data_IF_472428994361
#
_entry.id   IF_472428994361
#
_cell.length_a   1.000
_cell.length_b   1.000
_cell.length_c   1.000
_cell.angle_alpha   90.00
_cell.angle_beta   90.00
_cell.angle_gamma   90.00
#
_symmetry.space_group_name_H-M   'P 1'
#
loop_
_entity.id
_entity.type
_entity.pdbx_description
1 polymer ?
#
# COMPACT_ATOMS: atom_id res chain seq x y z
N UNK A 1 -76.71 37.05 -43.56
CA UNK A 1 -75.28 36.90 -42.62
C UNK A 1 -75.13 35.10 -42.37
N UNK A 2 -74.62 34.65 -43.28
CA UNK A 2 -73.53 33.20 -43.16
C UNK A 2 -72.77 32.98 -42.36
N UNK A 3 -72.16 31.70 -42.37
CA UNK A 3 -70.84 30.97 -41.77
C UNK A 3 -71.52 30.35 -41.03
N UNK A 4 -70.93 28.97 -40.92
CA UNK A 4 -69.55 28.42 -41.36
C UNK A 4 -69.77 26.86 -41.91
N UNK A 5 -68.63 26.43 -43.12
CA UNK A 5 -67.81 26.51 -43.57
C UNK A 5 -66.48 25.70 -42.33
N UNK A 6 -67.08 24.88 -41.20
CA UNK A 6 -66.20 23.85 -40.45
C UNK A 6 -66.12 22.80 -40.83
N UNK A 7 -67.02 22.50 -41.74
CA UNK A 7 -66.69 20.55 -42.09
C UNK A 7 -66.08 19.82 -43.37
N UNK A 8 -66.11 21.10 -44.83
CA UNK A 8 -65.55 20.40 -45.94
C UNK A 8 -63.58 20.55 -45.88
N UNK A 9 -63.36 21.14 -44.87
CA UNK A 9 -61.66 21.72 -44.47
C UNK A 9 -60.75 19.94 -44.30
N UNK A 10 -61.53 19.58 -43.39
CA UNK A 10 -60.61 17.89 -42.97
C UNK A 10 -60.32 16.96 -43.76
N UNK A 11 -61.80 17.20 -44.81
CA UNK A 11 -61.45 15.78 -45.35
C UNK A 11 -60.76 16.31 -46.62
N UNK A 12 -60.52 17.27 -47.27
CA UNK A 12 -60.08 17.52 -48.35
C UNK A 12 -58.67 17.53 -47.79
N UNK A 13 -57.95 17.60 -46.56
CA UNK A 13 -56.59 17.66 -46.10
C UNK A 13 -56.17 16.48 -46.18
N UNK A 14 -57.04 15.22 -45.44
CA UNK A 14 -56.52 13.81 -45.79
C UNK A 14 -56.56 13.17 -47.00
N UNK A 15 -57.22 13.28 -47.67
CA UNK A 15 -57.46 13.06 -49.40
C UNK A 15 -55.83 13.70 -50.27
N UNK A 16 -55.53 15.24 -50.40
CA UNK A 16 -54.19 15.34 -50.46
C UNK A 16 -53.10 14.82 -49.91
N UNK A 17 -52.85 14.52 -48.90
CA UNK A 17 -51.73 13.99 -48.01
C UNK A 17 -52.11 12.36 -48.76
N UNK A 18 -52.91 11.69 -48.98
CA UNK A 18 -53.24 10.58 -49.48
C UNK A 18 -52.60 10.40 -51.27
N UNK A 19 -53.20 11.57 -51.74
CA UNK A 19 -52.51 11.60 -53.23
C UNK A 19 -51.03 12.47 -53.10
N UNK A 20 -51.02 12.88 -52.30
CA UNK A 20 -49.03 13.00 -52.50
C UNK A 20 -48.39 11.79 -51.64
N UNK A 21 -48.54 11.11 -51.26
CA UNK A 21 -47.81 9.93 -50.66
C UNK A 21 -48.43 8.68 -51.90
N UNK A 22 -48.81 9.04 -52.43
CA UNK A 22 -49.77 8.05 -53.85
C UNK A 22 -48.31 8.14 -54.98
N UNK A 23 -48.38 9.67 -55.38
CA UNK A 23 -47.33 10.47 -56.36
C UNK A 23 -46.10 9.87 -55.74
N UNK A 24 -45.53 10.38 -54.39
CA UNK A 24 -43.96 9.61 -53.90
C UNK A 24 -43.84 8.20 -54.49
N UNK A 25 -44.71 7.36 -53.99
CA UNK A 25 -44.91 5.79 -54.83
C UNK A 25 -44.16 5.44 -55.58
N UNK A 26 -45.29 6.21 -57.02
CA UNK A 26 -45.12 5.55 -58.31
C UNK A 26 -43.77 6.55 -58.91
N UNK A 27 -43.50 7.51 -58.48
CA UNK A 27 -42.05 8.13 -59.21
C UNK A 27 -41.07 7.97 -58.54
N UNK A 28 -41.17 7.11 -57.51
CA UNK A 28 -39.71 6.80 -57.06
C UNK A 28 -38.86 5.17 -57.23
N UNK A 29 -38.42 4.63 -58.52
CA UNK A 29 -38.08 3.89 -59.31
C UNK A 29 -37.38 2.85 -57.97
N UNK A 30 -37.60 1.88 -58.23
CA UNK A 30 -36.71 0.60 -57.41
C UNK A 30 -36.11 0.85 -55.96
N UNK A 31 -36.69 -0.10 -54.80
CA UNK A 31 -36.32 0.12 -53.60
C UNK A 31 -35.05 -0.92 -53.50
N UNK A 32 -33.86 -0.14 -53.18
CA UNK A 32 -32.55 -1.02 -52.94
C UNK A 32 -33.20 -2.08 -52.09
N UNK A 33 -32.72 -3.47 -52.06
CA UNK A 33 -32.77 -3.58 -51.06
C UNK A 33 -31.73 -4.00 -49.72
N UNK A 34 -31.97 -5.08 -48.89
CA UNK A 34 -31.10 -4.30 -47.66
C UNK A 34 -29.88 -4.29 -47.89
N UNK A 35 -28.67 -3.76 -47.70
CA UNK A 35 -27.68 -3.25 -48.00
C UNK A 35 -26.75 -4.40 -48.38
N UNK A 36 -26.40 -4.25 -49.06
CA UNK A 36 -25.10 -5.52 -49.82
C UNK A 36 -24.12 -5.50 -48.99
N UNK A 37 -23.81 -4.45 -48.10
CA UNK A 37 -22.39 -3.99 -47.30
C UNK A 37 -22.69 -4.96 -45.85
N UNK A 38 -23.99 -4.43 -45.03
CA UNK A 38 -24.52 -5.78 -44.00
C UNK A 38 -24.39 -6.98 -43.92
N UNK A 39 -25.21 -7.02 -45.63
CA UNK A 39 -25.44 -8.89 -45.64
C UNK A 39 -23.67 -9.32 -45.88
N UNK A 40 -22.76 -8.96 -46.76
CA UNK A 40 -21.39 -9.28 -47.04
C UNK A 40 -20.58 -9.24 -45.98
N UNK A 41 -20.70 -7.99 -45.10
CA UNK A 41 -20.40 -8.05 -43.84
C UNK A 41 -20.56 -9.64 -42.68
N UNK A 42 -21.69 -9.79 -42.54
CA UNK A 42 -22.33 -10.99 -41.23
C UNK A 42 -22.07 -12.27 -42.28
N UNK A 43 -21.77 -11.71 -43.95
CA UNK A 43 -21.19 -13.55 -44.35
C UNK A 43 -19.71 -13.35 -44.57
N UNK A 44 -18.90 -12.21 -44.34
CA UNK A 44 -17.57 -12.42 -43.49
C UNK A 44 -17.11 -13.03 -42.79
N UNK A 45 -18.09 -12.28 -41.25
CA UNK A 45 -18.03 -13.03 -40.26
C UNK A 45 -18.27 -14.47 -40.13
N UNK A 46 -19.35 -15.01 -40.85
CA UNK A 46 -19.35 -16.68 -40.82
C UNK A 46 -18.43 -17.00 -41.72
N UNK A 47 -17.60 -16.56 -42.36
CA UNK A 47 -16.41 -17.20 -43.08
C UNK A 47 -15.70 -17.03 -42.26
N UNK A 48 -14.97 -16.09 -41.49
CA UNK A 48 -14.06 -15.80 -40.91
C UNK A 48 -14.03 -17.20 -39.80
N UNK A 49 -15.41 -16.87 -38.92
CA UNK A 49 -15.40 -17.92 -37.70
C UNK A 49 -15.73 -19.16 -38.48
N UNK A 50 -15.56 -19.73 -39.49
CA UNK A 50 -15.90 -21.01 -40.31
C UNK A 50 -13.90 -21.08 -40.04
N UNK A 51 -13.49 -20.21 -40.91
CA UNK A 51 -11.68 -20.49 -40.89
C UNK A 51 -11.33 -20.63 -39.44
N UNK A 52 -11.67 -19.50 -38.41
CA UNK A 52 -11.11 -19.85 -36.87
C UNK A 52 -11.49 -21.14 -36.26
N UNK A 53 -12.61 -21.82 -36.62
CA UNK A 53 -13.51 -22.74 -36.34
C UNK A 53 -12.32 -24.13 -36.86
N UNK A 54 -12.27 -24.20 -38.49
CA UNK A 54 -11.11 -24.84 -39.63
C UNK A 54 -9.99 -25.10 -38.53
N UNK A 55 -9.69 -24.25 -38.23
CA UNK A 55 -8.02 -23.66 -37.69
C UNK A 55 -7.57 -24.61 -36.98
N UNK A 56 -9.13 -24.47 -35.36
CA UNK A 56 -8.27 -25.03 -34.06
C UNK A 56 -8.63 -26.49 -34.54
N UNK A 57 -9.72 -27.24 -35.55
CA UNK A 57 -9.84 -28.41 -35.81
C UNK A 57 -8.35 -29.06 -36.15
N UNK A 58 -8.02 -28.26 -36.76
CA UNK A 58 -6.37 -28.80 -37.21
C UNK A 58 -5.54 -28.73 -36.23
N UNK A 59 -5.45 -28.09 -35.84
CA UNK A 59 -4.37 -27.86 -33.73
C UNK A 59 -4.82 -29.66 -33.15
N UNK A 60 -6.01 -29.15 -33.35
CA UNK A 60 -6.54 -30.31 -32.32
C UNK A 60 -6.39 -31.75 -33.02
N UNK A 61 -6.90 -32.21 -34.15
CA UNK A 61 -6.36 -33.29 -34.66
C UNK A 61 -4.42 -33.62 -34.26
N UNK A 62 -4.39 -32.25 -34.24
CA UNK A 62 -2.14 -32.38 -34.29
C UNK A 62 -1.83 -32.74 -32.72
N UNK A 63 -2.30 -32.39 -32.26
CA UNK A 63 -1.41 -32.28 -30.78
C UNK A 63 -2.46 -33.28 -29.74
N UNK A 64 -3.50 -33.64 -30.19
CA UNK A 64 -5.11 -35.24 -29.41
C UNK A 64 -3.99 -35.95 -30.00
N UNK A 65 -3.02 -36.57 -28.97
CA UNK A 65 -2.41 -37.52 -30.01
C UNK A 65 -3.28 -39.24 -29.67
N UNK A 66 -3.97 -38.83 -28.14
CA UNK A 66 -4.76 -40.07 -27.81
C UNK A 66 -6.27 -40.07 -27.94
N UNK A 67 -6.73 -38.85 -28.97
CA UNK A 67 -7.57 -38.87 -29.77
C UNK A 67 -9.28 -38.79 -28.86
N UNK A 68 -8.65 -38.09 -27.56
CA UNK A 68 -9.99 -37.58 -26.57
C UNK A 68 -10.53 -36.54 -26.93
N UNK A 69 -10.54 -35.71 -27.61
CA UNK A 69 -11.26 -34.48 -28.04
C UNK A 69 -10.87 -33.27 -27.40
N UNK A 70 -9.63 -33.73 -26.40
CA UNK A 70 -8.83 -32.56 -25.38
C UNK A 70 -7.72 -32.41 -25.19
N UNK A 71 -6.81 -31.52 -25.17
CA UNK A 71 -5.64 -31.53 -24.73
C UNK A 71 -5.62 -31.52 -23.25
N UNK A 72 -5.21 -32.61 -22.72
CA UNK A 72 -4.33 -32.67 -21.46
C UNK A 72 -2.85 -32.25 -21.56
N UNK A 73 -2.65 -32.16 -20.55
CA UNK A 73 -1.21 -31.43 -19.78
C UNK A 73 0.55 -31.13 -20.56
N UNK A 74 0.41 -32.38 -21.00
CA UNK A 74 1.57 -32.60 -22.04
C UNK A 74 1.27 -32.37 -23.08
N UNK A 75 0.03 -32.53 -23.85
CA UNK A 75 -0.16 -32.67 -25.27
C UNK A 75 -1.08 -30.63 -25.43
N UNK A 76 -0.96 -30.14 -23.87
CA UNK A 76 -0.89 -28.65 -23.78
C UNK A 76 0.40 -27.81 -23.80
N UNK A 77 1.16 -28.80 -23.20
CA UNK A 77 2.64 -28.14 -23.17
C UNK A 77 3.62 -28.43 -24.72
N UNK A 78 2.97 -28.85 -25.07
CA UNK A 78 3.46 -29.35 -26.70
C UNK A 78 3.07 -28.21 -27.32
N UNK A 79 1.63 -27.81 -27.79
CA UNK A 79 1.04 -26.67 -28.56
C UNK A 79 1.57 -25.26 -27.91
N UNK A 80 1.56 -24.94 -26.56
CA UNK A 80 2.12 -23.76 -26.14
C UNK A 80 3.90 -23.72 -26.97
N UNK A 81 4.49 -24.41 -26.45
CA UNK A 81 5.93 -24.81 -26.98
C UNK A 81 5.80 -24.31 -28.51
N UNK A 82 5.29 -24.77 -29.38
CA UNK A 82 5.03 -24.89 -30.61
C UNK A 82 4.88 -23.79 -31.26
N UNK A 83 4.01 -23.03 -30.09
CA UNK A 83 3.03 -21.47 -30.70
C UNK A 83 3.98 -20.47 -30.22
N UNK A 84 5.11 -20.58 -29.51
CA UNK A 84 5.87 -19.51 -28.61
C UNK A 84 6.57 -19.19 -29.59
N UNK A 85 6.62 -17.61 -30.12
CA UNK A 85 7.99 -17.23 -30.43
C UNK A 85 8.64 -16.21 -30.00
N UNK A 86 8.29 -15.92 -28.56
CA UNK A 86 8.97 -15.03 -27.78
C UNK A 86 10.13 -15.62 -27.11
N UNK A 87 10.15 -16.69 -27.13
CA UNK A 87 11.41 -17.91 -26.00
C UNK A 87 12.07 -18.60 -27.27
N UNK A 88 13.54 -19.18 -27.24
CA UNK A 88 14.36 -20.02 -28.05
C UNK A 88 13.25 -21.00 -28.34
N UNK A 89 13.35 -21.44 -29.48
CA UNK A 89 12.54 -22.35 -30.46
C UNK A 89 12.61 -23.67 -29.88
N UNK A 90 11.24 -23.95 -28.88
CA UNK A 90 11.56 -25.46 -28.54
C UNK A 90 11.88 -25.13 -26.72
N UNK A 91 11.43 -24.42 -25.99
CA UNK A 91 11.53 -23.88 -24.93
C UNK A 91 9.75 -24.13 -24.16
N UNK A 92 9.98 -24.92 -23.28
CA UNK A 92 8.87 -25.62 -22.66
C UNK A 92 8.22 -24.97 -21.70
N UNK A 93 6.73 -24.28 -21.36
CA UNK A 93 6.29 -23.80 -20.56
C UNK A 93 6.53 -24.54 -19.03
N UNK A 94 6.63 -23.76 -18.19
CA UNK A 94 6.56 -24.37 -16.68
C UNK A 94 5.72 -24.80 -16.06
N UNK A 95 5.20 -25.62 -15.01
CA UNK A 95 4.45 -26.07 -14.43
C UNK A 95 3.13 -25.04 -13.57
N UNK A 96 3.66 -24.57 -13.57
CA UNK A 96 3.16 -23.21 -13.09
C UNK A 96 2.35 -22.17 -14.06
N UNK A 97 3.12 -22.11 -15.16
CA UNK A 97 2.63 -21.46 -16.06
C UNK A 97 1.72 -22.26 -17.02
N UNK A 98 1.93 -23.82 -17.06
CA UNK A 98 0.76 -24.59 -17.53
C UNK A 98 -0.31 -24.47 -16.71
N UNK A 99 -0.37 -24.63 -15.21
CA UNK A 99 -1.14 -24.56 -14.13
C UNK A 99 -1.96 -23.37 -14.37
N UNK A 100 -1.50 -22.09 -14.38
CA UNK A 100 -1.99 -21.29 -14.63
C UNK A 100 -2.70 -20.57 -16.18
N UNK A 101 -2.27 -21.28 -17.47
CA UNK A 101 -2.98 -21.45 -18.66
C UNK A 101 -4.18 -22.33 -18.40
N UNK A 102 -4.17 -22.99 -17.86
CA UNK A 102 -5.54 -24.34 -17.62
C UNK A 102 -6.36 -23.67 -16.16
N UNK A 103 -5.71 -22.91 -15.59
CA UNK A 103 -6.95 -22.50 -14.78
C UNK A 103 -7.85 -21.08 -15.22
N UNK A 104 -7.50 -20.68 -16.03
CA UNK A 104 -7.89 -19.61 -17.14
C UNK A 104 -8.50 -19.70 -18.19
N UNK A 105 -8.60 -21.22 -18.51
CA UNK A 105 -8.66 -21.44 -20.12
C UNK A 105 -9.71 -22.64 -19.85
N UNK A 106 -9.59 -23.66 -19.13
CA UNK A 106 -10.80 -24.98 -18.32
C UNK A 106 -11.71 -24.36 -17.85
N UNK A 107 -12.51 -23.73 -18.28
CA UNK A 107 -13.67 -22.91 -18.04
C UNK A 107 -15.06 -24.15 -17.43
N UNK A 108 -14.72 -25.46 -18.30
CA UNK A 108 -15.67 -26.71 -18.08
C UNK A 108 -14.88 -27.43 -16.23
N UNK A 109 -13.26 -27.25 -15.83
CA UNK A 109 -13.19 -27.45 -15.02
C UNK A 109 -12.92 -29.00 -14.47
N UNK A 110 -12.55 -29.36 -15.91
CA UNK A 110 -12.60 -30.46 -16.82
C UNK A 110 -10.80 -31.13 -16.02
N UNK A 111 -9.72 -30.59 -15.97
CA UNK A 111 -8.47 -30.24 -15.75
C UNK A 111 -7.98 -30.91 -17.09
N UNK A 112 -8.88 -30.36 -18.55
CA UNK A 112 -8.32 -30.89 -19.41
C UNK A 112 -9.21 -29.49 -21.14
N UNK A 113 -8.20 -29.65 -21.92
CA UNK A 113 -9.02 -28.45 -22.91
C UNK A 113 -9.57 -28.82 -24.12
N UNK A 114 -10.97 -28.64 -24.29
CA UNK A 114 -11.90 -28.08 -25.52
C UNK A 114 -11.21 -27.95 -26.51
N UNK A 115 -11.60 -28.37 -27.44
CA UNK A 115 -11.60 -27.19 -28.77
C UNK A 115 -12.33 -26.46 -28.64
N UNK A 116 -12.86 -25.18 -28.24
CA UNK A 116 -13.21 -24.20 -28.20
C UNK A 116 -12.82 -23.41 -26.96
N UNK A 117 -12.08 -24.10 -26.32
CA UNK A 117 -10.80 -23.66 -24.82
C UNK A 117 -9.78 -23.35 -24.72
N UNK A 118 -9.16 -24.30 -26.45
CA UNK A 118 -8.14 -24.17 -27.10
C UNK A 118 -7.54 -23.29 -27.14
N UNK A 119 -8.51 -22.07 -27.55
CA UNK A 119 -8.30 -20.98 -28.70
C UNK A 119 -8.25 -19.92 -27.68
N UNK A 120 -8.88 -20.04 -26.19
CA UNK A 120 -8.47 -18.90 -25.10
C UNK A 120 -7.71 -19.33 -24.74
N UNK A 121 -6.80 -20.65 -24.34
CA UNK A 121 -5.62 -20.62 -23.84
C UNK A 121 -4.37 -20.33 -24.97
N UNK A 122 -4.56 -20.75 -25.78
CA UNK A 122 -3.91 -19.52 -27.13
C UNK A 122 -3.43 -17.82 -26.71
N UNK A 123 -4.82 -17.20 -26.35
CA UNK A 123 -4.69 -15.84 -26.60
C UNK A 123 -4.39 -15.67 -25.24
N UNK A 124 -4.61 -16.54 -24.06
CA UNK A 124 -4.08 -16.26 -23.04
C UNK A 124 -2.55 -16.02 -22.83
N UNK A 125 -1.91 -17.48 -23.37
CA UNK A 125 -0.52 -17.73 -23.70
C UNK A 125 0.14 -16.56 -24.48
N UNK A 126 -0.54 -15.98 -25.66
CA UNK A 126 0.24 -15.28 -26.35
C UNK A 126 0.07 -13.53 -25.90
N UNK A 127 -0.81 -13.38 -24.36
CA UNK A 127 -0.59 -12.15 -23.43
C UNK A 127 0.36 -12.27 -22.66
N UNK A 128 0.24 -13.56 -21.73
CA UNK A 128 1.42 -13.94 -20.91
C UNK A 128 2.87 -13.84 -21.53
N UNK A 129 2.92 -14.58 -22.91
CA UNK A 129 4.38 -13.95 -23.66
C UNK A 129 5.04 -12.97 -23.57
N UNK A 130 4.08 -12.21 -23.62
CA UNK A 130 4.21 -10.91 -24.67
C UNK A 130 4.60 -9.99 -23.17
N UNK A 131 4.42 -10.34 -22.17
CA UNK A 131 4.38 -9.67 -20.55
C UNK A 131 4.87 -10.33 -19.75
N UNK A 132 5.40 -11.57 -20.83
CA UNK A 132 6.67 -12.92 -19.65
C UNK A 132 8.03 -11.83 -19.00
N UNK A 133 8.47 -11.25 -20.19
CA UNK A 133 9.50 -10.59 -19.76
C UNK A 133 9.49 -9.10 -18.17
N UNK A 134 7.78 -8.50 -18.64
CA UNK A 134 7.57 -7.85 -17.82
C UNK A 134 7.66 -8.17 -16.02
N UNK A 135 7.00 -9.27 -16.27
CA UNK A 135 6.59 -10.18 -15.23
C UNK A 135 7.42 -10.94 -14.26
N UNK A 136 8.39 -11.73 -15.24
CA UNK A 136 10.36 -11.89 -15.00
C UNK A 136 10.62 -10.53 -14.36
N UNK A 137 10.65 -9.53 -14.83
CA UNK A 137 11.33 -8.13 -14.57
C UNK A 137 10.93 -8.20 -12.74
N UNK A 138 9.48 -8.22 -12.87
CA UNK A 138 8.51 -8.05 -11.70
C UNK A 138 9.05 -9.21 -10.44
N UNK A 139 9.06 -10.31 -11.41
CA UNK A 139 9.43 -12.04 -10.29
C UNK A 139 11.22 -11.84 -9.97
N UNK A 140 11.91 -11.37 -10.68
CA UNK A 140 13.62 -11.24 -10.59
C UNK A 140 13.52 -9.91 -9.66
N UNK A 141 13.10 -8.70 -9.99
CA UNK A 141 12.72 -7.73 -8.85
C UNK A 141 12.31 -8.01 -7.23
N UNK A 142 11.20 -8.95 -7.41
CA UNK A 142 11.05 -9.42 -5.76
C UNK A 142 11.81 -10.72 -5.42
N UNK A 143 12.53 -11.57 -6.21
CA UNK A 143 13.36 -12.67 -5.63
C UNK A 143 15.00 -12.13 -6.09
N UNK A 144 15.50 -10.71 -6.56
CA UNK A 144 16.91 -10.36 -6.04
C UNK A 144 16.74 -9.52 -4.48
N UNK A 145 15.85 -9.29 -4.03
CA UNK A 145 15.86 -8.55 -2.90
C UNK A 145 15.92 -9.45 -1.31
N UNK A 146 16.51 -10.48 -1.04
CA UNK A 146 16.77 -11.50 -0.38
C UNK A 146 18.43 -10.63 -0.53
N UNK A 147 19.01 -10.53 1.17
CA UNK A 147 20.02 -9.71 1.40
C UNK A 147 21.26 -10.48 0.66
N UNK A 148 21.90 -9.93 -0.30
CA UNK A 148 23.12 -10.61 -0.25
C UNK A 148 23.83 -10.17 0.17
N UNK A 149 25.22 -11.31 0.14
CA UNK A 149 26.76 -11.08 0.98
C UNK A 149 27.09 -10.27 0.92
N UNK A 150 27.77 -9.53 1.85
CA UNK A 150 27.95 -8.15 1.97
C UNK A 150 29.75 -8.17 1.46
N UNK A 151 29.88 -7.79 0.97
CA UNK A 151 31.73 -7.36 0.70
C UNK A 151 32.27 -7.07 1.89
N UNK A 152 33.56 -7.24 2.37
CA UNK A 152 34.28 -6.40 3.23
C UNK A 152 33.77 -5.23 3.60
N UNK A 153 34.43 -4.58 2.20
CA UNK A 153 34.48 -3.05 2.43
C UNK A 153 32.78 -2.73 2.59
N UNK A 154 31.84 -3.16 2.37
CA UNK A 154 30.16 -2.88 2.41
C UNK A 154 30.23 -2.98 3.99
N UNK A 155 30.23 -4.16 4.40
CA UNK A 155 30.08 -4.57 5.75
C UNK A 155 30.83 -3.28 6.63
N UNK A 156 31.75 -3.17 6.44
CA UNK A 156 32.63 -1.99 7.04
C UNK A 156 31.90 -0.50 7.35
N UNK A 157 31.59 -0.13 5.68
CA UNK A 157 30.49 0.74 5.95
C UNK A 157 28.97 0.33 6.91
N UNK A 158 27.76 -0.47 6.20
CA UNK A 158 27.09 -0.58 6.69
C UNK A 158 27.08 -1.54 8.32
N UNK A 159 27.88 -2.47 8.92
CA UNK A 159 27.83 -2.63 10.21
C UNK A 159 28.53 -2.13 10.62
N UNK A 160 29.77 -1.54 10.27
CA UNK A 160 30.73 -1.19 10.97
C UNK A 160 31.06 0.90 10.77
N UNK A 161 29.47 1.07 10.76
CA UNK A 161 29.38 2.57 10.51
C UNK A 161 30.51 3.55 9.80
N UNK A 162 31.69 2.75 8.85
CA UNK A 162 32.28 3.34 8.39
C UNK A 162 31.59 4.74 7.16
N UNK A 163 32.53 5.14 6.45
CA UNK A 163 32.23 6.19 5.15
C UNK A 163 32.86 5.73 4.14
N UNK A 164 32.56 5.78 3.03
CA UNK A 164 33.41 5.95 1.92
C UNK A 164 34.10 6.87 1.64
N UNK A 165 35.19 6.91 0.75
CA UNK A 165 35.81 8.13 0.79
C UNK A 165 35.11 9.54 -0.60
N UNK A 166 35.04 10.42 -0.15
CA UNK A 166 34.38 11.75 -1.24
C UNK A 166 34.99 11.72 -2.48
N UNK A 167 33.52 11.37 -3.26
CA UNK A 167 34.35 11.26 -5.12
C UNK A 167 34.50 9.99 -5.41
N UNK A 168 34.89 8.93 -4.92
CA UNK A 168 35.19 7.87 -4.88
C UNK A 168 33.95 6.95 -4.98
N UNK A 169 32.32 6.52 -4.73
CA UNK A 169 31.28 6.19 -4.70
C UNK A 169 31.20 6.29 -5.74
N UNK A 170 29.97 4.81 -6.47
CA UNK A 170 29.33 4.19 -7.42
C UNK A 170 28.22 5.39 -8.11
N UNK A 171 27.36 6.52 -6.74
CA UNK A 171 26.07 6.67 -7.41
C UNK A 171 26.67 8.58 -6.77
N UNK A 172 27.64 8.92 -6.42
CA UNK A 172 28.04 10.12 -6.22
C UNK A 172 27.17 10.66 -7.44
N UNK A 173 28.58 10.35 -8.88
CA UNK A 173 27.34 11.16 -9.95
C UNK A 173 26.54 10.57 -10.79
N UNK A 174 26.54 9.22 -10.13
CA UNK A 174 25.07 8.91 -10.96
C UNK A 174 23.88 9.49 -11.16
N UNK A 175 23.16 9.91 -11.98
CA UNK A 175 21.62 10.17 -11.83
C UNK A 175 20.92 10.08 -12.52
N UNK A 176 20.16 8.93 -12.20
CA UNK A 176 18.93 8.04 -13.08
C UNK A 176 17.88 8.59 -13.15
N UNK A 177 17.40 8.07 -14.20
CA UNK A 177 15.98 8.91 -15.26
C UNK A 177 14.38 8.30 -14.53
N UNK A 178 14.83 7.36 -13.78
CA UNK A 178 14.01 6.44 -13.69
C UNK A 178 14.85 5.21 -12.61
N UNK A 179 13.74 4.66 -11.91
CA UNK A 179 14.16 3.65 -10.77
C UNK A 179 13.67 3.85 -9.36
N UNK A 180 14.92 2.86 -8.52
CA UNK A 180 15.02 3.86 -7.09
C UNK A 180 16.20 2.75 -6.78
N UNK A 181 16.60 3.90 -5.18
CA UNK A 181 17.77 2.95 -4.34
C UNK A 181 17.14 2.23 -3.36
N UNK A 182 17.78 0.88 -3.02
CA UNK A 182 17.59 0.21 -2.33
C UNK A 182 18.35 -0.03 -1.39
N UNK A 183 18.25 -0.80 0.04
CA UNK A 183 19.26 -1.04 1.18
C UNK A 183 20.20 -2.35 0.71
N UNK A 184 21.37 -2.08 0.85
CA UNK A 184 22.44 -2.94 0.03
C UNK A 184 22.53 -4.54 0.70
N UNK A 185 22.03 -4.27 2.20
CA UNK A 185 21.88 -5.67 3.01
C UNK A 185 20.76 -6.33 2.64
N UNK A 186 19.34 -5.64 3.10
CA UNK A 186 18.15 -6.45 3.24
C UNK A 186 17.07 -5.80 1.99
N UNK A 187 17.45 -5.42 0.95
CA UNK A 187 17.19 -5.04 -0.11
C UNK A 187 16.34 -3.59 0.07
N UNK A 188 15.18 -3.74 1.36
CA UNK A 188 14.23 -2.56 1.55
C UNK A 188 14.00 -0.89 0.46
N UNK A 189 13.69 -0.72 -0.61
CA UNK A 189 13.67 0.53 -0.69
C UNK A 189 13.82 1.55 0.35
N UNK A 190 14.62 2.72 -0.35
CA UNK A 190 15.13 3.89 0.23
C UNK A 190 14.84 5.11 0.15
N UNK A 191 15.42 5.13 -1.35
CA UNK A 191 15.19 6.74 -2.00
C UNK A 191 14.89 6.36 -3.38
N UNK A 192 13.62 7.05 -3.64
CA UNK A 192 13.49 7.41 -5.58
C UNK A 192 14.65 8.14 -6.22
N UNK A 193 14.45 7.71 -7.58
CA UNK A 193 15.66 8.59 -7.95
C UNK A 193 15.51 9.75 -8.50
N UNK A 194 13.86 10.24 -8.11
CA UNK A 194 13.40 11.82 -8.16
C UNK A 194 13.94 12.39 -6.77
N UNK A 195 14.13 11.85 -5.88
CA UNK A 195 14.66 12.30 -4.40
C UNK A 195 16.02 12.68 -4.83
N UNK A 196 17.03 11.54 -5.67
CA UNK A 196 18.33 12.00 -6.32
C UNK A 196 18.60 13.95 -6.46
N UNK A 197 19.83 14.45 -6.13
CA UNK A 197 20.31 15.68 -6.29
C UNK A 197 21.74 16.15 -6.46
N UNK A 198 22.26 16.60 -7.01
CA UNK A 198 23.85 17.36 -6.69
C UNK A 198 24.37 18.35 -5.94
N UNK A 199 24.50 17.56 -4.62
CA UNK A 199 24.79 18.45 -3.95
C UNK A 199 26.25 19.11 -3.92
N UNK A 200 27.23 18.45 -4.43
CA UNK A 200 28.83 18.50 -4.54
C UNK A 200 29.76 18.24 -3.19
N UNK A 201 28.90 17.24 -2.83
CA UNK A 201 29.67 16.65 -1.05
C UNK A 201 30.52 15.50 -1.39
N UNK A 202 30.57 14.91 -2.56
CA UNK A 202 31.36 14.00 -2.64
C UNK A 202 30.75 12.48 -2.45
N UNK A 203 29.45 12.69 -2.03
CA UNK A 203 28.23 11.55 -1.50
C UNK A 203 27.79 11.18 -2.34
N UNK A 204 26.85 10.60 -2.78
CA UNK A 204 24.88 10.39 -3.33
C UNK A 204 23.97 10.83 -2.18
N UNK A 205 23.67 12.01 -2.27
CA UNK A 205 22.62 13.08 -1.86
C UNK A 205 21.26 13.05 -2.27
N UNK A 206 20.45 13.32 -1.07
CA UNK A 206 18.57 12.51 -1.76
C UNK A 206 18.24 13.86 -0.66
N UNK A 207 16.83 14.11 -0.91
CA UNK A 207 16.33 15.22 -0.10
C UNK A 207 14.83 14.16 0.44
N UNK A 208 14.61 13.42 -0.01
CA UNK A 208 13.49 12.41 0.50
C UNK A 208 13.77 11.19 0.46
N UNK A 209 12.83 10.22 1.41
CA UNK A 209 12.82 8.91 1.45
C UNK A 209 11.42 8.33 1.03
N UNK A 210 11.46 7.06 1.02
CA UNK A 210 10.24 6.41 1.06
C UNK A 210 9.76 6.03 2.72
N UNK A 211 8.55 6.24 2.45
CA UNK A 211 7.84 5.86 4.29
C UNK A 211 8.51 4.25 4.61
N UNK A 212 8.26 5.05 6.35
CA UNK A 212 9.06 4.28 6.91
C UNK A 212 10.35 3.66 6.76
N UNK A 213 11.33 4.22 5.51
CA UNK A 213 12.67 3.36 5.21
C UNK A 213 13.94 3.26 5.88
N UNK A 214 13.81 4.68 6.48
CA UNK A 214 15.04 4.83 7.55
C UNK A 214 14.58 5.43 8.80
N UNK A 215 15.52 5.07 9.62
CA UNK A 215 15.49 5.38 10.91
C UNK A 215 16.80 6.57 11.27
N UNK A 216 16.53 7.62 11.45
CA UNK A 216 17.21 9.01 12.15
C UNK A 216 17.70 9.14 13.41
N UNK A 217 18.76 8.85 13.55
CA UNK A 217 19.14 8.36 15.13
C UNK A 217 20.10 9.48 15.63
N UNK A 218 20.42 10.75 16.39
CA UNK A 218 21.12 11.06 16.69
C UNK A 218 22.91 10.81 17.31
N UNK A 219 23.93 11.34 16.77
CA UNK A 219 25.04 10.57 17.21
C UNK A 219 25.80 10.91 18.75
N UNK A 220 25.44 9.50 19.79
CA UNK A 220 26.15 9.94 20.77
C UNK A 220 27.79 10.48 20.90
N UNK A 221 27.98 10.76 19.75
CA UNK A 221 30.10 11.55 19.91
C UNK A 221 29.81 12.64 20.21
N UNK A 222 28.72 13.49 20.10
CA UNK A 222 29.10 15.00 20.45
C UNK A 222 29.11 15.95 19.14
N UNK A 223 29.36 15.30 18.04
CA UNK A 223 29.27 15.94 16.48
C UNK A 223 27.74 16.64 16.66
N UNK A 224 26.90 16.12 17.17
CA UNK A 224 25.23 16.74 16.76
C UNK A 224 24.74 16.15 15.29
N UNK A 225 25.80 15.00 14.58
CA UNK A 225 25.10 14.72 13.43
C UNK A 225 23.93 13.72 13.75
N UNK A 226 23.21 13.70 12.74
CA UNK A 226 21.89 12.34 12.89
C UNK A 226 22.39 11.70 11.56
N UNK A 227 22.99 10.38 12.41
CA UNK A 227 22.85 9.19 11.40
C UNK A 227 21.88 8.56 11.15
N UNK A 228 21.83 8.00 9.67
CA UNK A 228 19.86 7.38 8.94
C UNK A 228 21.10 5.79 8.97
N UNK A 229 19.49 5.18 9.50
CA UNK A 229 19.66 3.50 9.40
C UNK A 229 18.86 3.07 8.26
N UNK A 230 18.74 2.16 7.78
CA UNK A 230 18.19 0.93 7.39
C UNK A 230 16.71 1.01 8.69
N UNK A 231 15.61 0.77 7.98
CA UNK A 231 14.83 1.22 9.50
C UNK A 231 14.45 -0.96 9.54
N UNK A 232 14.42 -1.57 8.28
CA UNK A 232 14.62 -3.12 8.12
C UNK A 232 15.13 -3.95 8.64
N UNK A 233 16.90 -3.23 8.54
CA UNK A 233 17.99 -4.37 9.22
C UNK A 233 19.25 -3.44 9.97
N UNK A 234 18.60 -2.37 10.29
CA UNK A 234 19.58 -1.12 11.14
C UNK A 234 20.69 -1.04 10.62
N UNK A 235 20.60 -1.45 9.94
CA UNK A 235 22.57 -0.66 8.98
C UNK A 235 22.60 0.76 8.53
N UNK A 236 23.58 1.03 9.08
CA UNK A 236 24.37 2.39 8.71
C UNK A 236 24.26 2.86 7.13
N UNK A 237 23.40 4.17 6.55
CA UNK A 237 23.76 4.17 5.35
C UNK A 237 24.07 5.96 5.60
N UNK A 238 24.24 6.61 6.02
CA UNK A 238 25.02 7.80 6.31
C UNK A 238 24.51 8.83 7.37
N UNK A 239 24.33 10.00 7.04
CA UNK A 239 24.14 11.29 7.59
C UNK A 239 22.75 11.93 6.84
N UNK A 240 22.36 12.46 7.78
CA UNK A 240 21.07 13.49 7.07
C UNK A 240 21.74 15.29 7.78
N UNK A 241 21.16 16.03 7.46
CA UNK A 241 21.72 17.60 7.39
C UNK A 241 20.34 18.52 7.14
N UNK A 242 20.19 19.36 8.28
CA UNK A 242 18.95 20.15 7.65
C UNK A 242 19.60 20.72 7.23
N UNK A 243 19.33 21.96 5.99
CA UNK A 243 19.87 22.90 5.12
C UNK A 243 19.02 23.74 4.22
N UNK A 244 18.40 24.31 4.56
CA UNK A 244 16.94 24.92 4.19
C UNK A 244 17.32 25.76 3.36
N UNK A 245 17.12 25.74 2.18
CA UNK A 245 17.18 26.70 0.51
C UNK A 245 18.38 26.50 0.49
N UNK A 246 19.27 25.71 0.69
CA UNK A 246 21.14 25.31 0.23
C UNK A 246 20.94 24.85 -0.66
N UNK A 247 20.10 24.15 -1.30
CA UNK A 247 20.16 23.34 -2.57
C UNK A 247 19.02 23.58 -3.44
N UNK A 248 18.90 24.51 -4.46
CA UNK A 248 18.18 24.69 -5.36
C UNK A 248 17.29 23.92 -5.93
N UNK A 249 18.12 22.71 -6.19
CA UNK A 249 17.26 21.31 -7.08
C UNK A 249 16.74 19.99 -5.97
N UNK A 250 17.04 20.63 -4.83
CA UNK A 250 16.41 19.61 -3.64
C UNK A 250 14.57 20.22 -3.83
N UNK A 251 13.74 19.31 -3.69
CA UNK A 251 12.25 19.39 -2.72
C UNK A 251 12.04 19.61 -2.01
N UNK A 252 12.93 19.31 -0.96
CA UNK A 252 12.93 19.71 0.47
C UNK A 252 14.29 20.16 1.66
N UNK A 253 14.17 20.56 1.90
CA UNK A 253 15.03 21.36 3.25
C UNK A 253 16.16 20.30 3.81
N UNK A 254 15.94 19.07 3.73
CA UNK A 254 17.12 18.38 3.88
C UNK A 254 17.92 17.66 3.25
N UNK A 255 19.12 17.18 3.62
CA UNK A 255 20.20 16.41 2.75
C UNK A 255 20.65 15.09 3.37
N UNK A 256 20.21 14.13 2.63
CA UNK A 256 20.64 12.81 3.09
C UNK A 256 21.76 12.21 2.40
N UNK A 257 22.98 12.47 3.06
CA UNK A 257 24.00 12.04 2.75
C UNK A 257 24.68 10.59 2.97
N UNK A 258 24.09 10.00 2.14
CA UNK A 258 24.70 8.36 2.30
C UNK A 258 25.78 7.82 1.42
N UNK A 259 25.77 6.28 1.58
CA UNK A 259 27.40 5.76 1.02
C UNK A 259 26.77 5.24 -0.38
N UNK A 260 27.38 5.17 -0.90
CA UNK A 260 26.91 4.35 -2.50
C UNK A 260 27.19 3.04 -2.29
N UNK A 261 28.01 2.50 -1.27
CA UNK A 261 28.32 0.97 -0.79
C UNK A 261 26.86 0.34 0.35
N UNK A 262 26.78 1.15 0.82
CA UNK A 262 25.60 0.86 1.96
C UNK A 262 23.92 0.74 0.44
N UNK A 263 23.47 1.32 -0.49
CA UNK A 263 22.82 1.63 -1.38
C UNK A 263 22.63 0.73 -2.60
N UNK A 264 21.80 -0.15 -3.56
CA UNK A 264 21.79 -0.51 -4.60
C UNK A 264 21.02 -0.04 -5.34
N UNK A 265 21.25 0.47 -6.29
CA UNK A 265 20.10 0.90 -7.67
C UNK A 265 19.40 -0.05 -8.54
N UNK A 266 18.37 0.25 -8.98
CA UNK A 266 17.07 -0.44 -9.17
C UNK A 266 16.65 -0.29 -10.32
N UNK A 267 16.37 -0.56 -11.64
CA UNK A 267 16.16 0.08 -12.63
C UNK A 267 14.75 0.00 -13.25
N UNK A 268 13.80 -0.84 -12.19
CA UNK A 268 12.82 -0.63 -12.84
C UNK A 268 11.72 0.35 -11.78
N UNK A 269 10.36 0.29 -11.67
CA UNK A 269 9.69 0.99 -10.01
C UNK A 269 9.65 0.50 -8.94
N UNK A 270 9.67 0.87 -8.02
CA UNK A 270 9.34 0.66 -6.47
C UNK A 270 8.15 -0.25 -6.69
N UNK A 271 8.30 -1.57 -6.03
CA UNK A 271 7.01 -2.18 -5.34
C UNK A 271 5.82 -1.57 -5.06
N UNK A 272 4.53 -1.89 -5.08
CA UNK A 272 3.65 -1.18 -5.29
C UNK A 272 3.21 -1.29 -3.58
N UNK A 273 2.65 0.07 -3.66
CA UNK A 273 2.18 0.76 -2.35
C UNK A 273 3.77 1.22 -1.51
N UNK A 274 4.57 1.43 -2.02
CA UNK A 274 5.82 2.38 -1.47
C UNK A 274 5.36 3.62 -1.82
N UNK A 275 5.40 4.83 -0.52
CA UNK A 275 5.29 6.19 -1.00
C UNK A 275 6.05 6.91 -0.12
N UNK A 276 6.51 8.21 -1.41
CA UNK A 276 7.77 8.80 -0.58
C UNK A 276 7.27 9.72 0.70
N UNK A 277 7.47 9.86 1.52
CA UNK A 277 7.71 10.54 2.43
C UNK A 277 7.78 12.12 2.45
N UNK A 278 7.36 13.28 2.74
CA UNK A 278 7.29 14.59 2.45
C UNK A 278 8.77 15.04 2.92
N UNK A 279 9.24 14.76 4.30
CA UNK A 279 11.01 14.92 4.88
C UNK A 279 10.77 13.31 6.18
N UNK A 280 12.11 13.47 6.29
CA UNK A 280 12.17 12.17 7.71
C UNK A 280 11.60 13.18 8.83
N UNK A 281 11.16 12.69 10.23
CA UNK A 281 10.63 13.27 11.25
C UNK A 281 12.26 13.20 11.88
N UNK A 282 12.97 14.31 11.84
CA UNK A 282 14.86 14.34 12.29
C UNK A 282 13.90 14.11 13.57
N UNK A 283 14.84 13.82 14.59
CA UNK A 283 15.27 13.87 15.72
C UNK A 283 15.33 15.35 16.01
N UNK A 284 14.65 16.31 16.42
CA UNK A 284 15.04 17.35 16.41
C UNK A 284 15.87 18.62 17.55
N UNK A 285 16.73 19.07 16.71
CA UNK A 285 17.71 19.48 17.61
C UNK A 285 16.30 20.84 18.06
N UNK A 286 16.90 21.17 18.92
CA UNK A 286 15.75 21.48 19.88
C UNK A 286 15.38 23.06 19.32
N UNK A 287 14.03 23.31 18.85
CA UNK A 287 13.54 24.71 18.52
C UNK A 287 13.83 25.52 19.68
N UNK A 288 14.27 26.51 19.47
CA UNK A 288 14.42 27.75 20.27
C UNK A 288 11.95 28.14 20.88
N UNK A 289 12.73 28.36 22.03
CA UNK A 289 11.37 28.06 22.86
C UNK A 289 9.95 28.92 22.44
N UNK A 290 10.09 29.58 21.78
CA UNK A 290 9.02 30.61 21.64
C UNK A 290 8.25 30.33 19.99
N UNK A 291 8.41 28.71 19.54
CA UNK A 291 7.29 28.54 18.11
C UNK A 291 6.26 27.32 17.87
N UNK A 292 6.67 26.45 19.44
CA UNK A 292 5.62 25.84 19.79
C UNK A 292 4.23 25.73 20.27
N UNK A 293 3.39 25.57 19.25
CA UNK A 293 1.82 25.13 19.71
C UNK A 293 1.80 24.41 20.89
N UNK A 294 0.31 24.84 21.30
CA UNK A 294 0.58 23.61 22.84
C UNK A 294 0.32 22.48 22.15
N UNK A 295 1.56 21.93 23.28
CA UNK A 295 1.48 19.93 23.25
C UNK A 295 0.39 19.85 24.01
N UNK A 296 -0.65 18.62 23.23
CA UNK A 296 -1.53 18.27 23.73
C UNK A 296 -1.06 16.54 23.62
N UNK A 297 -1.89 15.96 24.55
CA UNK A 297 -2.22 14.58 24.41
C UNK A 297 -2.97 13.90 23.30
N UNK A 298 -2.65 12.68 23.04
CA UNK A 298 -3.53 11.91 22.44
C UNK A 298 -4.34 10.56 22.85
N UNK A 299 -4.93 10.68 22.58
CA UNK A 299 -6.34 8.82 23.46
C UNK A 299 -6.38 8.28 21.79
N UNK A 300 -5.61 7.18 21.98
CA UNK A 300 -6.01 6.49 20.47
C UNK A 300 -6.81 5.09 20.38
N UNK A 301 -7.28 4.65 21.91
CA UNK A 301 -8.59 3.85 22.11
C UNK A 301 -8.76 4.01 22.79
N UNK A 302 -10.62 4.08 23.39
CA UNK A 302 -11.04 3.99 24.62
C UNK A 302 -12.26 2.58 24.83
N UNK A 303 -12.22 1.95 25.61
CA UNK A 303 -13.02 1.27 25.82
C UNK A 303 -14.98 2.00 26.66
N UNK A 304 -15.64 1.86 25.87
CA UNK A 304 -16.84 2.46 26.49
C UNK A 304 -16.79 2.38 28.08
N UNK A 305 -16.47 3.52 29.17
CA UNK A 305 -17.43 3.58 30.70
C UNK A 305 -18.48 3.17 30.80
N UNK A 306 -18.97 3.04 31.96
CA UNK A 306 -19.86 2.90 32.72
C UNK A 306 -21.64 3.91 32.46
N UNK A 307 -20.55 4.61 31.98
CA UNK A 307 -21.68 6.10 31.54
C UNK A 307 -21.80 7.15 32.07
N UNK A 308 -20.90 6.79 33.25
CA UNK A 308 -20.51 7.92 34.48
C UNK A 308 -19.82 9.76 33.34
N UNK A 309 -19.99 10.95 34.38
CA UNK A 309 -19.09 11.91 33.88
C UNK A 309 -17.98 11.91 33.78
N UNK A 310 -17.23 12.57 32.82
CA UNK A 310 -15.90 12.63 32.59
C UNK A 310 -15.42 13.04 33.82
N UNK A 311 -14.12 12.37 34.97
CA UNK A 311 -13.68 13.40 35.84
C UNK A 311 -13.12 14.43 35.32
N UNK A 312 -13.31 15.54 36.38
CA UNK A 312 -13.04 17.47 36.48
C UNK A 312 -11.97 17.45 37.22
N UNK A 313 -11.40 18.26 37.22
CA UNK A 313 -10.59 19.31 38.46
C UNK A 313 -10.63 18.84 40.31
N UNK A 314 -9.75 18.38 40.54
CA UNK A 314 -9.97 18.14 41.94
C UNK A 314 -10.78 16.86 42.50
N UNK A 315 -11.08 16.30 41.22
CA UNK A 315 -11.60 14.39 41.63
C UNK A 315 -10.09 13.74 42.28
N UNK A 316 -10.38 12.74 43.02
CA UNK A 316 -9.76 11.79 43.33
C UNK A 316 -9.96 10.25 42.22
N UNK A 317 -9.09 10.32 41.56
CA UNK A 317 -9.34 9.10 40.39
C UNK A 317 -8.25 8.05 41.13
N UNK A 318 -8.36 6.71 41.14
CA UNK A 318 -7.89 5.40 41.29
C UNK A 318 -7.83 4.61 39.77
N UNK A 319 -6.65 4.46 39.78
CA UNK A 319 -5.94 3.96 38.33
C UNK A 319 -5.37 2.41 38.06
N UNK A 320 -5.35 1.91 37.48
CA UNK A 320 -4.34 0.80 36.57
C UNK A 320 -3.42 1.57 35.35
N UNK A 321 -2.25 1.35 35.11
CA UNK A 321 -1.28 1.91 34.14
C UNK A 321 -0.55 0.76 33.75
N UNK A 322 -0.09 0.95 32.87
CA UNK A 322 1.45 0.59 32.13
C UNK A 322 1.99 1.65 31.30
N UNK A 323 2.71 2.29 31.85
CA UNK A 323 4.05 3.23 30.98
C UNK A 323 4.94 2.55 30.41
N UNK A 324 5.08 2.72 28.66
CA UNK A 324 5.82 2.31 28.23
C UNK A 324 6.62 3.37 26.96
N UNK A 325 7.72 3.28 26.25
CA UNK A 325 8.23 4.47 25.69
C UNK A 325 7.59 4.52 24.64
N UNK A 326 7.30 5.35 23.58
CA UNK A 326 6.25 5.64 22.28
C UNK A 326 7.38 5.15 21.41
N UNK A 327 8.38 5.12 21.11
CA UNK A 327 9.17 4.64 20.13
C UNK A 327 10.11 3.23 20.56
N UNK A 328 9.95 2.29 21.58
CA UNK A 328 10.84 1.46 21.67
C UNK A 328 9.60 0.30 22.31
N UNK A 329 8.46 0.52 22.76
CA UNK A 329 7.47 -0.21 23.27
C UNK A 329 7.69 -0.78 24.71
N UNK A 330 9.26 -0.66 25.31
CA UNK A 330 10.42 -0.54 26.61
C UNK A 330 9.75 -0.40 27.38
N UNK A 331 8.31 -1.00 28.45
CA UNK A 331 7.91 -1.19 29.40
C UNK A 331 8.74 -0.14 30.64
N UNK A 332 8.80 0.88 31.12
CA UNK A 332 9.52 1.48 32.29
C UNK A 332 8.56 1.22 33.36
N UNK A 333 7.20 1.23 33.83
CA UNK A 333 6.74 1.38 35.57
C UNK A 333 4.87 0.94 34.64
N UNK A 334 4.95 0.00 35.95
CA UNK A 334 3.24 -0.60 35.82
C UNK A 334 2.23 -1.15 37.12
N UNK A 335 1.56 -0.48 37.49
CA UNK A 335 0.59 -0.43 38.37
C UNK A 335 -0.04 -1.53 38.60
N UNK A 336 0.10 -3.02 37.54
CA UNK A 336 -0.84 -3.95 37.23
C UNK A 336 -0.73 -5.02 38.28
N UNK A 337 0.61 -4.81 38.63
CA UNK A 337 1.18 -5.73 39.59
C UNK A 337 0.90 -5.65 41.06
N UNK A 338 0.29 -4.46 41.36
CA UNK A 338 0.03 -4.34 42.52
C UNK A 338 -1.18 -3.24 43.05
N UNK A 339 -1.27 -2.64 43.85
CA UNK A 339 -2.67 -1.20 44.18
C UNK A 339 -2.58 -0.61 43.17
N UNK A 340 -3.84 0.15 42.99
CA UNK A 340 -3.87 1.53 42.13
C UNK A 340 -3.73 2.26 42.36
N UNK A 341 -3.30 3.06 41.30
CA UNK A 341 -2.56 4.57 41.83
C UNK A 341 -3.49 5.66 42.07
N UNK A 342 -3.65 6.26 42.67
CA UNK A 342 -4.65 7.20 43.17
C UNK A 342 -3.70 8.55 43.20
N UNK A 343 -4.46 9.83 42.84
CA UNK A 343 -4.11 10.94 42.69
C UNK A 343 -5.44 11.81 42.51
N UNK A 344 -5.53 13.34 42.83
CA UNK A 344 -6.28 14.04 42.81
C UNK A 344 -6.14 15.05 40.84
N UNK A 345 -7.09 14.78 39.94
CA UNK A 345 -6.52 15.52 38.52
C UNK A 345 -6.26 17.14 39.22
N UNK A 346 -5.49 17.59 38.37
CA UNK A 346 -5.07 18.60 38.65
C UNK A 346 -4.49 19.71 39.63
N UNK A 347 -4.45 18.34 40.54
CA UNK A 347 -3.07 18.18 41.58
C UNK A 347 -1.99 18.75 41.41
N UNK A 348 -1.79 18.85 40.33
CA UNK A 348 0.13 19.03 40.30
C UNK A 348 1.18 17.59 41.32
N UNK A 349 0.59 16.22 40.93
CA UNK A 349 1.08 15.53 41.59
C UNK A 349 1.40 14.34 40.63
N UNK A 350 1.13 14.51 39.73
CA UNK A 350 1.37 13.60 38.07
C UNK A 350 1.82 14.93 37.04
N UNK A 351 2.52 13.71 35.84
CA UNK A 351 2.68 14.53 34.49
C UNK A 351 1.22 15.11 33.95
N UNK A 352 1.38 16.43 33.31
CA UNK A 352 0.39 17.24 33.02
C UNK A 352 -0.49 16.48 31.70
N UNK A 353 0.48 15.48 31.02
CA UNK A 353 -0.49 14.27 30.15
C UNK A 353 -1.32 13.52 30.65
N UNK A 354 -1.09 13.21 31.92
CA UNK A 354 -1.83 12.49 32.91
C UNK A 354 -3.50 12.69 33.14
N UNK A 355 -3.05 14.60 33.51
CA UNK A 355 -3.99 15.33 34.06
C UNK A 355 -5.05 15.82 33.29
N UNK A 356 -4.44 16.10 31.49
CA UNK A 356 -5.38 16.48 30.84
C UNK A 356 -5.83 15.48 30.08
N UNK A 357 -5.01 13.92 30.15
CA UNK A 357 -5.60 12.46 29.47
C UNK A 357 -7.18 12.03 30.39
N UNK A 358 -6.71 12.18 31.28
CA UNK A 358 -7.77 11.04 32.59
C UNK A 358 -9.21 11.97 32.45
N UNK A 359 -9.43 13.42 32.27
CA UNK A 359 -10.40 14.25 32.26
C UNK A 359 -11.24 13.65 30.92
N UNK A 360 -10.87 13.09 29.82
CA UNK A 360 -11.46 12.40 28.75
C UNK A 360 -11.83 11.19 29.03
N UNK A 361 -11.24 10.40 29.96
CA UNK A 361 -11.48 8.85 30.20
C UNK A 361 -12.69 8.40 31.80
N UNK A 362 -14.00 8.30 31.60
CA UNK A 362 -14.95 7.51 32.05
C UNK A 362 -14.65 6.65 33.13
N UNK A 363 -15.33 6.67 33.75
CA UNK A 363 -15.23 5.28 35.03
C UNK A 363 -15.48 4.33 34.30
N UNK A 364 -14.90 3.50 34.65
CA UNK A 364 -14.42 1.81 33.99
C UNK A 364 -13.81 1.75 32.74
N UNK A 365 -13.65 2.55 31.83
CA UNK A 365 -12.83 2.78 30.94
C UNK A 365 -11.13 2.55 30.50
N UNK A 366 -11.17 1.95 29.65
CA UNK A 366 -9.55 1.42 28.97
C UNK A 366 -9.30 2.09 28.28
N UNK A 367 -8.09 2.89 27.95
CA UNK A 367 -7.43 3.31 26.26
C UNK A 367 -6.35 3.85 27.04
N UNK A 368 -5.54 4.07 25.94
CA UNK A 368 -4.40 4.05 24.91
C UNK A 368 -4.03 5.70 25.19
N UNK A 369 -3.33 6.26 26.18
CA UNK A 369 -2.94 7.61 25.63
C UNK A 369 -1.12 8.06 25.35
N UNK A 370 -1.17 8.69 24.08
CA UNK A 370 0.47 9.37 23.96
C UNK A 370 0.62 10.45 25.16
N UNK A 371 1.30 10.63 25.51
CA UNK A 371 2.27 11.74 26.08
C UNK A 371 2.96 12.90 25.74
N UNK A 372 3.28 13.42 24.44
CA UNK A 372 4.32 14.02 24.20
C UNK A 372 5.31 14.47 25.47
N UNK A 373 6.79 14.56 25.44
CA UNK A 373 7.87 14.77 26.52
C UNK A 373 7.47 16.02 27.10
N UNK A 374 7.12 17.34 25.99
CA UNK A 374 6.23 18.03 27.23
C UNK A 374 5.61 17.78 27.96
N UNK A 375 4.69 17.39 28.05
CA UNK A 375 3.58 17.11 29.38
C UNK A 375 3.57 16.03 29.89
N UNK A 376 4.99 14.90 29.67
CA UNK A 376 5.68 14.20 30.85
C UNK A 376 6.78 14.70 31.35
N UNK A 377 7.89 14.10 31.38
CA UNK A 377 9.48 13.88 31.60
C UNK A 377 10.34 15.36 30.79
N UNK A 378 9.93 15.83 30.11
CA UNK A 378 10.59 16.80 29.41
C UNK A 378 11.72 16.75 28.86
N UNK A 379 12.90 17.72 28.91
CA UNK A 379 14.25 17.57 28.27
C UNK A 379 14.94 16.82 29.57
N UNK A 380 13.95 16.63 30.39
CA UNK A 380 15.15 16.11 31.31
C UNK A 380 15.09 14.20 31.73
N UNK A 381 14.08 14.06 31.36
CA UNK A 381 13.31 12.54 31.57
C UNK A 381 13.67 12.19 33.11
N UNK A 382 13.26 10.77 32.82
CA UNK A 382 13.26 9.85 34.20
C UNK A 382 15.06 9.28 34.40
N UNK A 383 15.61 9.47 35.01
CA UNK A 383 17.15 8.86 34.87
C UNK A 383 16.84 7.25 35.21
N UNK A 384 17.59 6.81 34.16
CA UNK A 384 17.55 5.08 34.27
C UNK A 384 16.14 4.39 33.96
N UNK A 385 15.22 5.29 33.67
CA UNK A 385 13.54 4.84 33.21
C UNK A 385 12.74 5.46 32.02
N UNK A 386 13.08 6.80 32.16
CA UNK A 386 12.80 7.01 31.05
C UNK A 386 14.08 8.06 29.84
N UNK A 387 14.29 8.26 28.59
CA UNK A 387 15.16 8.96 28.16
C UNK A 387 14.67 10.30 28.21
N UNK A 388 15.32 11.57 27.86
CA UNK A 388 15.57 12.97 27.65
C UNK A 388 14.69 12.80 26.66
N UNK A 389 13.25 14.12 26.48
CA UNK A 389 12.75 14.00 25.19
C UNK A 389 11.84 13.16 25.17
N UNK A 390 11.50 11.77 25.92
CA UNK A 390 11.21 10.46 25.38
C UNK A 390 9.35 10.80 25.78
N UNK A 391 8.76 10.84 23.96
CA UNK A 391 7.12 10.36 24.41
C UNK A 391 6.80 8.62 24.98
N UNK A 392 5.67 9.46 25.67
CA UNK A 392 5.10 7.74 26.57
C UNK A 392 4.31 7.64 26.04
N UNK A 393 3.97 6.33 26.10
CA UNK A 393 2.43 5.26 26.01
C UNK A 393 2.05 5.13 27.49
N UNK A 394 0.50 5.26 27.39
CA UNK A 394 -0.10 4.88 28.53
C UNK A 394 -0.98 3.85 28.67
N UNK A 395 -0.82 2.53 29.24
CA UNK A 395 -2.20 2.02 28.71
C UNK A 395 -3.16 2.11 29.96
N UNK A 396 -3.81 2.94 29.96
CA UNK A 396 -4.93 3.25 31.89
C UNK A 396 -6.18 2.76 31.72
N UNK A 397 -6.48 2.77 32.87
CA UNK A 397 -8.02 1.96 33.69
C UNK A 397 -8.40 2.82 34.13
N UNK A 398 -9.27 2.78 34.26
CA UNK A 398 -9.95 3.80 35.09
C UNK A 398 -11.01 3.21 35.84
N UNK A 399 -10.28 2.88 37.94
CA UNK A 399 -11.45 1.85 38.24
C UNK A 399 -12.11 2.53 39.29
N UNK A 400 -12.01 3.85 39.61
CA UNK A 400 -12.34 4.80 40.35
C UNK A 400 -12.81 6.25 40.48
N UNK A 401 -13.65 6.81 40.70
CA UNK A 401 -13.57 8.12 40.60
C UNK A 401 -14.55 8.68 42.04
N UNK A 402 -13.49 9.53 42.93
CA UNK A 402 -13.90 10.02 44.53
C UNK A 402 -14.88 9.19 45.16
N UNK A 403 -14.07 7.83 45.08
CA UNK A 403 -14.56 6.54 46.01
C UNK A 403 -15.56 5.59 45.09
N UNK A 404 -16.32 6.06 44.14
CA UNK A 404 -17.08 5.07 42.80
C UNK A 404 -16.08 4.01 42.43
N UNK A 405 -16.78 2.98 42.63
CA UNK A 405 -15.58 2.22 41.76
C UNK A 405 -16.49 1.54 40.35
N UNK A 406 -15.91 1.35 39.09
CA UNK A 406 -16.39 0.87 37.92
C UNK A 406 -17.09 -0.57 38.18
N UNK A 407 -18.08 -0.73 38.16
CA UNK A 407 -19.46 -2.43 37.95
C UNK A 407 -17.99 -3.14 37.02
N UNK A 408 -17.49 -4.03 37.86
CA UNK A 408 -16.75 -5.47 37.01
C UNK A 408 -18.34 -6.34 35.83
N UNK A 409 -18.36 -6.07 34.64
CA UNK A 409 -19.23 -6.56 33.63
C UNK A 409 -18.52 -7.97 33.49
N UNK A 410 -19.60 -9.14 34.34
CA UNK A 410 -18.77 -10.06 33.84
C UNK A 410 -18.80 -10.91 32.33
N UNK A 411 -17.62 -11.47 32.50
CA UNK A 411 -17.22 -11.97 31.35
C UNK A 411 -18.15 -12.63 30.08
N UNK A 412 -18.61 -12.34 28.70
CA UNK A 412 -19.46 -12.68 28.38
C UNK A 412 -19.26 -14.59 28.04
N UNK A 413 -19.78 -15.36 29.38
CA UNK A 413 -19.76 -16.69 28.39
C UNK A 413 -20.64 -17.88 29.38
N UNK A 414 -21.52 -17.79 28.45
CA UNK A 414 -22.56 -19.06 28.63
C UNK A 414 -23.92 -18.83 28.43
N UNK A 415 -24.21 -19.28 26.93
CA UNK A 415 -25.73 -19.31 26.30
C UNK A 415 -26.13 -20.69 26.86
N UNK A 416 -26.46 -20.57 28.56
CA UNK A 416 -27.33 -21.35 28.80
C UNK A 416 -28.70 -21.49 27.95
N UNK A 417 -28.47 -23.17 27.06
CA UNK A 417 -29.67 -23.52 26.82
C UNK A 417 -30.60 -23.62 27.50
N UNK A 418 -32.04 -22.47 27.55
CA UNK A 418 -33.38 -22.56 28.06
C UNK A 418 -33.78 -23.81 27.02
N UNK A 419 -34.04 -24.75 27.98
CA UNK A 419 -34.79 -25.76 27.78
C UNK A 419 -36.69 -25.40 27.76
N UNK A 420 -36.84 -25.37 26.82
CA UNK A 420 -38.61 -25.55 26.23
C UNK A 420 -39.07 -26.30 27.28
N UNK A 421 -39.98 -25.38 28.01
CA UNK A 421 -41.00 -26.20 28.01
C UNK A 421 -42.48 -25.99 28.11
N UNK A 422 -43.15 -26.55 27.10
CA UNK A 422 -44.79 -26.76 26.63
C UNK A 422 -44.83 -27.79 27.53
N UNK A 423 -46.10 -28.00 27.96
CA UNK A 423 -47.63 -26.90 27.49
C UNK A 423 -47.78 -26.58 29.03
#
# INVERSE_FOLDING_TARGET
MPISAGRMAAVHAVRRRREQQRREREEGGSRPGPSSSASSARREEVRQEERRQAALRTLMQRYDTNKTGKLEEDQLSQLLTDMDDSTPVGTAPTEEELAFILKVADVSGEGSLRCEEVEFALKAWAVYTRRRQEMEDKLSAEQNFAGKELTAEEAHVIDGKGTEKAGTGEYDKFQPQRGYFACRKCGKPIYSHQAKFESGCGWPAFDKCYAGSINAVPEDDGTGRVEIKCAGCQGHLGHVFLEPGAHAKARGDQRHCANSLALQYVKHDPPEGVVEEAELDLPRATPAPDQAGPAEVTLLLETHGDGTPLPGAGDLVAIHYTGSLLATGAEFDTSRDGDPFEFRVDGGHVIQGWDDGVKRMPLGSRGLLIVPSPLAYGERGMPGAIPPRADLLFDLEVLAVNGRRAQRRPPRGRLRAARQARP
#
